data_IF_884221233174
#
_entry.id   IF_884221233174
#
_cell.length_a   1.000
_cell.length_b   1.000
_cell.length_c   1.000
_cell.angle_alpha   90.00
_cell.angle_beta   90.00
_cell.angle_gamma   90.00
#
_symmetry.space_group_name_H-M   'P 1'
#
loop_
_entity.id
_entity.type
_entity.pdbx_description
1 polymer ?
#
# COMPACT_ATOMS: atom_id res chain seq x y z
N UNK A 1 -5.02 3.38 -17.38
CA UNK A 1 -3.71 2.69 -17.36
C UNK A 1 -2.70 3.16 -16.53
N UNK A 2 -2.64 2.27 -15.53
CA UNK A 2 -1.38 2.16 -14.22
C UNK A 2 -0.20 2.24 -14.63
N UNK A 3 0.44 3.50 -14.34
CA UNK A 3 1.75 3.59 -15.27
C UNK A 3 2.48 2.85 -13.76
N UNK A 4 3.46 2.29 -13.61
CA UNK A 4 4.09 1.16 -12.33
C UNK A 4 5.19 1.41 -11.84
N UNK A 5 5.82 2.31 -13.02
CA UNK A 5 7.24 2.67 -12.73
C UNK A 5 6.59 4.35 -12.03
N UNK A 6 5.85 5.24 -12.38
CA UNK A 6 5.56 6.53 -11.76
C UNK A 6 5.18 6.16 -10.71
N UNK A 7 4.20 5.44 -10.53
CA UNK A 7 3.36 5.03 -8.99
C UNK A 7 4.48 4.50 -8.04
N UNK A 8 5.36 3.58 -8.68
CA UNK A 8 6.67 2.74 -7.68
C UNK A 8 7.21 3.95 -7.11
N UNK A 9 8.00 4.84 -8.13
CA UNK A 9 8.51 6.01 -8.32
C UNK A 9 8.47 6.79 -6.86
N UNK A 10 7.08 7.06 -7.17
CA UNK A 10 6.33 8.11 -5.98
C UNK A 10 6.29 7.07 -4.47
N UNK A 11 6.26 6.14 -4.43
CA UNK A 11 6.44 5.78 -3.38
C UNK A 11 7.92 5.28 -2.59
N UNK A 12 8.80 5.30 -3.42
CA UNK A 12 10.02 5.19 -3.13
C UNK A 12 10.37 6.55 -2.82
N UNK A 13 9.76 7.75 -3.16
CA UNK A 13 10.68 9.20 -2.81
C UNK A 13 9.74 9.79 -1.33
N UNK A 14 8.41 9.07 -1.26
CA UNK A 14 7.92 9.45 0.01
C UNK A 14 7.89 8.21 1.52
N UNK A 15 8.73 6.97 1.17
CA UNK A 15 9.23 6.16 2.20
C UNK A 15 10.56 5.62 2.52
N UNK A 16 11.13 5.22 3.37
CA UNK A 16 12.36 5.03 3.41
C UNK A 16 12.96 3.78 2.97
N UNK A 17 13.77 3.27 2.58
CA UNK A 17 14.73 1.91 2.10
C UNK A 17 14.02 0.78 3.13
N UNK A 18 14.26 0.90 4.41
CA UNK A 18 14.45 0.17 4.92
C UNK A 18 12.51 -0.14 5.86
N UNK A 19 11.63 0.68 4.82
CA UNK A 19 10.63 0.63 5.56
C UNK A 19 9.97 -0.50 4.29
N UNK A 20 10.35 -0.13 3.00
CA UNK A 20 10.01 -0.68 1.35
C UNK A 20 10.47 -2.31 1.64
N UNK A 21 9.72 -3.60 0.98
CA UNK A 21 9.70 -4.73 0.30
C UNK A 21 9.23 -4.13 -1.04
N UNK A 22 9.69 -4.20 -2.06
CA UNK A 22 9.23 -4.30 -3.48
C UNK A 22 9.53 -5.56 -4.00
N UNK A 23 8.51 -6.30 -4.79
CA UNK A 23 8.78 -7.49 -5.85
C UNK A 23 7.95 -7.18 -6.86
N UNK A 24 8.86 -7.20 -7.97
CA UNK A 24 8.21 -7.33 -9.47
C UNK A 24 7.61 -8.30 -9.79
N UNK A 25 6.90 -9.43 -9.25
CA UNK A 25 6.57 -10.83 -9.72
C UNK A 25 6.49 -11.23 -10.90
N UNK A 26 5.51 -10.38 -11.80
CA UNK A 26 5.79 -9.83 -13.14
C UNK A 26 5.39 -8.89 -13.66
N UNK A 27 5.64 -8.69 -15.01
CA UNK A 27 5.49 -7.11 -15.70
C UNK A 27 3.98 -6.94 -15.83
N UNK A 28 2.91 -7.69 -15.20
CA UNK A 28 1.33 -7.29 -15.28
C UNK A 28 1.17 -7.21 -13.02
N UNK A 29 2.45 -7.60 -12.89
CA UNK A 29 1.89 -7.68 -10.85
C UNK A 29 3.03 -7.27 -10.19
N UNK A 30 3.34 -6.00 -9.56
CA UNK A 30 4.58 -6.21 -8.68
C UNK A 30 3.49 -5.59 -7.51
N UNK A 31 4.58 -6.10 -6.26
CA UNK A 31 3.95 -6.16 -5.16
C UNK A 31 5.23 -4.93 -4.06
N UNK A 32 4.00 -4.48 -3.28
CA UNK A 32 4.83 -3.51 -2.29
C UNK A 32 4.36 -3.44 -1.06
N UNK A 33 5.25 -4.07 -0.08
CA UNK A 33 5.05 -3.82 1.48
C UNK A 33 5.64 -2.88 2.11
N UNK A 34 4.90 -1.89 2.97
CA UNK A 34 5.56 -0.85 3.55
C UNK A 34 5.13 -0.40 5.11
N UNK A 35 6.32 -0.93 6.38
CA UNK A 35 6.38 -0.56 7.44
C UNK A 35 6.25 1.00 7.85
N UNK A 36 5.01 0.90 8.01
CA UNK A 36 4.49 2.71 7.67
C UNK A 36 3.71 3.17 9.04
N UNK A 37 3.43 2.11 10.00
CA UNK A 37 2.10 2.16 10.88
C UNK A 37 3.20 2.03 12.41
N UNK A 38 3.64 2.80 12.94
CA UNK A 38 4.22 2.63 13.84
C UNK A 38 3.43 1.98 15.12
N UNK A 39 3.72 1.04 16.09
CA UNK A 39 3.37 -0.11 16.92
C UNK A 39 1.77 -0.61 16.36
N UNK A 40 1.70 -1.07 15.01
CA UNK A 40 0.23 -1.66 14.97
C UNK A 40 0.92 -2.99 14.39
N UNK A 41 -0.07 -4.14 14.53
CA UNK A 41 0.59 -5.25 14.25
C UNK A 41 0.50 -5.63 12.81
N UNK A 42 0.45 -4.63 11.70
CA UNK A 42 0.25 -4.74 10.45
C UNK A 42 0.89 -3.55 9.99
N UNK A 43 1.28 -4.30 8.50
CA UNK A 43 1.58 -3.28 7.67
C UNK A 43 0.91 -3.20 5.86
N UNK A 44 1.85 -1.86 5.44
CA UNK A 44 0.21 -1.87 4.27
C UNK A 44 1.13 -2.24 3.07
N UNK A 45 -0.04 -3.61 2.44
CA UNK A 45 0.48 -4.14 1.05
C UNK A 45 -0.64 -3.90 0.25
N UNK A 46 0.10 -3.25 -1.13
CA UNK A 46 0.03 -2.85 -2.27
C UNK A 46 0.36 -3.95 -3.42
N UNK A 47 -0.76 -4.54 -4.31
CA UNK A 47 -0.83 -4.83 -5.33
C UNK A 47 -0.92 -3.77 -6.50
N UNK A 48 0.03 -3.50 -7.49
CA UNK A 48 0.35 -2.68 -8.70
C UNK A 48 0.05 -3.50 -9.77
N UNK A 49 -1.31 -3.49 -10.65
CA UNK A 49 -1.52 -4.21 -11.62
C UNK A 49 -1.66 -3.29 -13.11
N UNK A 50 -1.74 -3.82 -13.58
CA UNK A 50 -2.04 -2.66 -15.54
C UNK A 50 -3.35 -1.53 -15.31
N UNK A 51 -4.69 -2.05 -14.56
CA UNK A 51 -5.58 -1.76 -14.79
C UNK A 51 -6.02 -0.94 -13.15
N UNK A 52 -4.96 -1.22 -12.37
CA UNK A 52 -5.86 -1.02 -11.10
C UNK A 52 -4.48 -1.32 -9.47
N UNK A 53 -4.61 -0.71 -8.43
CA UNK A 53 -3.79 -0.68 -7.83
C UNK A 53 -4.65 -0.88 -6.42
N UNK A 54 -4.38 -1.70 -5.96
CA UNK A 54 -4.84 -2.65 -4.63
C UNK A 54 -4.32 -2.11 -3.18
N UNK A 55 -4.68 -1.79 -2.08
CA UNK A 55 -4.19 -1.12 -0.81
C UNK A 55 -5.20 -2.36 0.18
N UNK A 56 -4.12 -2.85 0.73
CA UNK A 56 -4.62 -4.01 2.14
C UNK A 56 -3.84 -3.87 3.17
N UNK A 57 -4.08 -4.72 4.18
CA UNK A 57 -3.39 -4.84 5.24
C UNK A 57 -2.81 -6.39 5.60
N UNK A 58 -1.35 -6.17 5.84
CA UNK A 58 -0.99 -7.81 6.20
C UNK A 58 -0.24 -7.79 7.46
N UNK A 59 -0.66 -8.61 8.66
CA UNK A 59 -0.18 -9.18 9.98
C UNK A 59 1.08 -8.76 10.09
N UNK A 60 2.21 -8.54 10.55
CA UNK A 60 3.27 -8.75 10.85
C UNK A 60 3.72 -10.22 11.38
N UNK A 61 2.41 -10.63 12.87
CA UNK A 61 2.94 -12.36 13.03
C UNK A 61 1.74 -13.01 11.85
N UNK A 62 1.84 -14.45 11.80
CA UNK A 62 1.53 -15.44 11.23
C UNK A 62 0.11 -15.73 11.99
N UNK A 63 -1.10 -14.24 11.85
CA UNK A 63 -2.76 -15.14 12.36
C UNK A 63 -3.05 -15.07 10.94
N UNK A 64 -4.53 -15.88 11.49
CA UNK A 64 -5.64 -16.15 10.28
C UNK A 64 -5.56 -14.91 9.87
N UNK A 65 -5.49 -14.11 8.73
CA UNK A 65 -5.45 -13.09 8.08
C UNK A 65 -6.40 -12.90 7.76
N UNK A 66 -7.70 -11.71 7.92
CA UNK A 66 -8.44 -11.49 6.83
C UNK A 66 -8.00 -9.98 6.47
N UNK A 67 -7.63 -9.81 5.29
CA UNK A 67 -7.34 -8.94 4.76
C UNK A 67 -9.02 -7.86 4.63
N UNK A 68 -9.05 -6.92 5.24
CA UNK A 68 -9.91 -6.51 6.22
C UNK A 68 -10.69 -5.33 5.23
N UNK A 69 -9.80 -4.94 4.48
CA UNK A 69 -10.14 -3.68 3.60
C UNK A 69 -9.53 -3.48 2.22
N UNK A 70 -9.71 -4.06 0.74
CA UNK A 70 -9.41 -3.96 -0.22
C UNK A 70 -9.86 -2.15 -0.57
N UNK A 71 -9.19 -1.60 -0.76
CA UNK A 71 -9.23 -0.43 -1.77
C UNK A 71 -8.50 -0.34 -3.01
N UNK A 72 -9.14 -0.04 -3.60
CA UNK A 72 -8.91 -0.51 -5.47
C UNK A 72 -9.16 0.82 -6.04
N UNK A 73 -8.12 1.31 -6.91
CA UNK A 73 -8.23 2.60 -7.59
C UNK A 73 -7.73 2.20 -8.81
N UNK A 74 -8.45 2.71 -9.86
CA UNK A 74 -8.06 2.60 -10.93
C UNK A 74 -6.59 3.57 -11.88
N UNK A 75 -6.23 5.11 -11.19
CA UNK A 75 -5.47 6.04 -11.20
C UNK A 75 -4.68 5.79 -10.18
N UNK A 76 -3.60 6.07 -11.29
CA UNK A 76 -2.06 6.72 -9.68
C UNK A 76 -3.01 7.83 -9.56
N UNK A 77 -3.00 8.42 -9.79
CA UNK A 77 -2.90 9.98 -8.79
C UNK A 77 -4.17 10.03 -7.28
N UNK A 78 -5.63 8.45 -7.88
CA UNK A 78 -6.13 8.50 -6.16
C UNK A 78 -5.55 7.65 -5.52
N UNK A 79 -4.65 6.56 -5.90
CA UNK A 79 -4.06 5.66 -5.00
C UNK A 79 -2.37 6.81 -4.56
N UNK A 80 -2.05 7.80 -5.35
CA UNK A 80 -1.20 8.73 -4.47
C UNK A 80 -1.84 9.51 -3.36
N UNK A 81 -3.23 10.49 -3.62
CA UNK A 81 -4.07 10.83 -2.53
C UNK A 81 -3.99 10.10 -1.32
N UNK A 82 -4.57 8.69 -1.90
CA UNK A 82 -4.26 7.73 -0.76
C UNK A 82 -3.28 7.47 0.20
N UNK A 83 -2.26 7.00 -0.29
CA UNK A 83 -0.53 6.95 0.67
C UNK A 83 -0.89 8.66 1.39
N UNK A 84 -0.42 9.60 0.62
CA UNK A 84 -0.40 10.82 1.07
C UNK A 84 -1.28 10.99 2.72
N UNK A 85 -2.64 10.46 2.44
CA UNK A 85 -3.59 10.48 3.90
C UNK A 85 -2.83 9.53 4.58
N UNK A 86 -2.67 8.18 4.50
CA UNK A 86 -1.66 7.38 5.10
C UNK A 86 -0.76 7.94 6.26
N UNK A 87 0.18 8.85 5.01
CA UNK A 87 1.50 8.82 5.78
C UNK A 87 1.12 10.12 6.72
N UNK A 88 -0.35 10.89 6.78
CA UNK A 88 -0.44 12.21 7.31
C UNK A 88 -1.36 11.63 8.93
N UNK A 89 -2.13 10.56 8.82
CA UNK A 89 -2.74 9.84 9.70
C UNK A 89 -2.31 8.88 10.48
N UNK A 90 -0.54 8.59 9.99
CA UNK A 90 -0.40 7.46 10.43
C UNK A 90 -0.63 6.27 10.88
N UNK A 91 -2.02 5.54 10.25
CA UNK A 91 -2.72 4.72 10.82
C UNK A 91 -4.12 4.36 9.26
N UNK A 92 -4.26 3.34 9.72
CA UNK A 92 -5.35 3.03 8.66
C UNK A 92 -5.86 1.04 9.19
N UNK A 93 -7.01 0.88 8.46
CA UNK A 93 -8.16 2.05 8.10
C UNK A 93 -8.52 3.22 9.35
N UNK A 94 -8.79 4.62 8.57
CA UNK A 94 -8.49 5.71 9.32
C UNK A 94 -9.48 5.33 10.55
N UNK A 95 -9.61 6.20 11.57
CA UNK A 95 -10.41 5.62 12.56
C UNK A 95 -11.77 6.33 11.83
N UNK A 96 -12.51 5.09 11.97
CA UNK A 96 -13.93 5.53 11.95
C UNK A 96 -14.51 5.65 13.49
N UNK A 97 -14.94 6.90 13.47
CA UNK A 97 -15.36 7.54 14.82
C UNK A 97 -16.77 7.04 14.33
N UNK A 98 -17.00 6.23 14.74
CA UNK A 98 -19.08 5.94 14.96
C UNK A 98 -19.70 7.47 15.73
#
# INVERSE_FOLDING_TARGET
MIDKDIFLQFISNNFSHDQLYIEKFRPELWFVDIDCFPNKPYILAISILDEEIRFSTIDREPVLDFSLYDFIFQENKEAELFIEKIIHEKSFPFHLKQ
#
